data_IF_121198470701
#
_entry.id   IF_121198470701
#
_cell.length_a   1.000
_cell.length_b   1.000
_cell.length_c   1.000
_cell.angle_alpha   90.00
_cell.angle_beta   90.00
_cell.angle_gamma   90.00
#
_symmetry.space_group_name_H-M   'P 1'
#
loop_
_entity.id
_entity.type
_entity.pdbx_description
1 polymer ?
#
# COMPACT_ATOMS: atom_id res chain seq x y z
N UNK A 1 21.76 34.76 -53.53
CA UNK A 1 20.55 34.95 -52.95
C UNK A 1 20.47 33.46 -52.42
N UNK A 2 20.78 32.54 -51.54
CA UNK A 2 20.43 30.98 -51.31
C UNK A 2 19.86 31.64 -49.94
N UNK A 3 18.05 31.21 -50.40
CA UNK A 3 17.29 30.94 -49.26
C UNK A 3 17.58 29.47 -48.40
N UNK A 4 17.96 29.50 -46.87
CA UNK A 4 17.80 27.56 -46.35
C UNK A 4 16.99 28.05 -45.79
N UNK A 5 15.73 26.96 -46.53
CA UNK A 5 14.59 26.39 -45.62
C UNK A 5 14.99 25.40 -44.32
N UNK A 6 14.31 26.15 -43.03
CA UNK A 6 14.46 25.71 -41.95
C UNK A 6 13.66 23.86 -41.45
N UNK A 7 14.14 23.06 -41.25
CA UNK A 7 13.10 21.96 -41.15
C UNK A 7 12.33 21.96 -40.01
N UNK A 8 11.01 21.57 -40.24
CA UNK A 8 10.08 21.45 -39.68
C UNK A 8 9.88 20.90 -38.54
N UNK A 9 10.32 21.84 -37.02
CA UNK A 9 10.55 21.00 -35.90
C UNK A 9 8.81 20.88 -35.09
N UNK A 10 8.08 20.88 -36.28
CA UNK A 10 6.42 20.66 -35.61
C UNK A 10 5.88 19.39 -36.12
N UNK A 11 6.97 18.17 -36.43
CA UNK A 11 6.81 16.79 -36.39
C UNK A 11 7.19 16.23 -35.50
N UNK A 12 8.11 16.21 -34.71
CA UNK A 12 8.40 15.44 -33.59
C UNK A 12 7.69 15.37 -32.48
N UNK A 13 6.91 16.89 -32.20
CA UNK A 13 6.15 17.25 -30.99
C UNK A 13 4.99 16.38 -30.96
N UNK A 14 4.32 15.87 -32.15
CA UNK A 14 3.40 15.75 -32.26
C UNK A 14 3.29 13.94 -31.93
N UNK A 15 4.21 13.38 -32.41
CA UNK A 15 4.83 11.66 -32.21
C UNK A 15 5.59 11.48 -31.27
N UNK A 16 5.98 12.97 -30.06
CA UNK A 16 6.43 12.36 -28.93
C UNK A 16 5.41 12.18 -27.93
N UNK A 17 4.34 13.42 -28.05
CA UNK A 17 2.77 13.56 -27.67
C UNK A 17 1.80 11.82 -27.65
N UNK A 18 2.05 11.36 -28.85
CA UNK A 18 0.90 10.18 -29.29
C UNK A 18 1.93 9.21 -28.11
N UNK A 19 3.01 8.92 -28.38
CA UNK A 19 4.04 8.10 -27.41
C UNK A 19 3.81 7.87 -26.22
N UNK A 20 3.82 9.01 -25.61
CA UNK A 20 3.81 9.42 -24.30
C UNK A 20 2.23 9.23 -23.77
N UNK A 21 1.13 9.76 -24.72
CA UNK A 21 0.21 9.29 -24.36
C UNK A 21 -0.21 7.72 -24.24
N UNK A 22 0.17 6.98 -25.23
CA UNK A 22 -0.37 5.51 -25.20
C UNK A 22 0.78 5.22 -24.22
N UNK A 23 1.97 5.14 -23.81
CA UNK A 23 2.52 4.59 -22.25
C UNK A 23 1.99 5.37 -21.08
N UNK A 24 1.11 6.46 -20.58
CA UNK A 24 -0.09 6.57 -20.01
C UNK A 24 -1.13 6.24 -20.07
N UNK A 25 -1.55 5.76 -21.17
CA UNK A 25 -3.05 5.08 -21.63
C UNK A 25 -2.59 3.47 -21.26
N UNK A 26 -1.80 2.93 -21.46
CA UNK A 26 -1.17 1.83 -20.91
C UNK A 26 -0.97 1.56 -19.69
N UNK A 27 -0.58 2.09 -18.82
CA UNK A 27 -0.14 2.19 -17.59
C UNK A 27 -1.49 2.34 -16.86
N UNK A 28 -2.30 3.74 -17.08
CA UNK A 28 -3.62 3.49 -16.31
C UNK A 28 -4.47 2.22 -17.10
N UNK A 29 -4.90 1.38 -18.07
CA UNK A 29 -5.34 0.10 -17.96
C UNK A 29 -4.43 -0.38 -17.24
N UNK A 30 -3.44 -0.77 -17.05
CA UNK A 30 -2.75 -1.87 -16.37
C UNK A 30 -3.33 -1.51 -15.07
N UNK A 31 -3.29 -0.56 -13.96
CA UNK A 31 -3.76 0.06 -12.89
C UNK A 31 -4.85 -0.60 -12.79
N UNK A 32 -6.26 0.35 -13.58
CA UNK A 32 -7.34 -0.25 -13.64
C UNK A 32 -7.68 -1.96 -13.43
N UNK A 33 -6.67 -2.70 -14.22
CA UNK A 33 -6.39 -4.06 -14.62
C UNK A 33 -6.45 -4.65 -13.14
N UNK A 34 -5.32 -4.32 -12.34
CA UNK A 34 -4.75 -4.65 -11.01
C UNK A 34 -5.68 -4.50 -9.74
N UNK A 35 -6.39 -2.88 -10.13
CA UNK A 35 -7.48 -2.64 -9.41
C UNK A 35 -8.88 -3.13 -8.98
N UNK A 36 -9.44 -3.58 -10.38
CA UNK A 36 -10.26 -4.70 -10.28
C UNK A 36 -9.88 -6.22 -10.27
N UNK A 37 -8.97 -6.58 -10.56
CA UNK A 37 -8.46 -7.79 -9.57
C UNK A 37 -8.07 -8.26 -8.01
N UNK A 38 -8.25 -7.01 -7.66
CA UNK A 38 -7.79 -6.72 -6.01
C UNK A 38 -9.27 -6.41 -5.23
N UNK A 39 -9.93 -5.89 -5.92
CA UNK A 39 -11.73 -5.82 -5.82
C UNK A 39 -12.26 -7.15 -5.79
N UNK A 40 -12.11 -8.21 -6.77
CA UNK A 40 -12.49 -9.34 -7.11
C UNK A 40 -11.77 -10.44 -6.08
N UNK A 41 -10.25 -10.26 -5.38
CA UNK A 41 -9.66 -10.85 -4.76
C UNK A 41 -10.49 -10.46 -2.97
N UNK A 42 -10.09 -9.10 -2.76
CA UNK A 42 -11.27 -8.73 -1.39
C UNK A 42 -12.65 -9.39 -1.33
N UNK A 43 -13.77 -9.29 -2.60
CA UNK A 43 -14.90 -9.91 -2.31
C UNK A 43 -14.81 -11.14 -2.00
N UNK A 44 -13.85 -12.13 -2.79
CA UNK A 44 -13.44 -13.88 -2.90
C UNK A 44 -12.93 -14.06 -1.01
N UNK A 45 -12.34 -12.67 -0.50
CA UNK A 45 -11.89 -13.24 1.38
C UNK A 45 -13.39 -12.81 2.17
N UNK A 46 -13.74 -11.78 1.81
CA UNK A 46 -15.31 -11.71 2.42
C UNK A 46 -15.82 -12.85 2.38
N UNK A 47 -16.15 -14.04 1.52
CA UNK A 47 -17.20 -15.05 1.12
C UNK A 47 -16.16 -15.90 1.83
N UNK A 48 -14.84 -16.11 1.92
CA UNK A 48 -14.53 -17.05 2.93
C UNK A 48 -14.54 -16.83 4.71
N UNK A 49 -14.07 -15.31 4.55
CA UNK A 49 -14.35 -14.93 5.88
C UNK A 49 -15.61 -15.42 6.72
N UNK A 50 -16.95 -14.98 5.82
CA UNK A 50 -17.92 -15.65 6.51
C UNK A 50 -18.53 -16.95 6.67
N UNK A 51 -17.46 -17.70 6.20
CA UNK A 51 -17.93 -19.46 6.06
C UNK A 51 -17.11 -19.57 7.72
N UNK A 52 -18.03 -20.84 8.14
CA UNK A 52 -17.11 -21.90 9.47
C UNK A 52 -15.46 -22.02 9.58
N UNK A 53 -14.97 -21.79 10.56
CA UNK A 53 -13.94 -21.39 10.17
C UNK A 53 -13.18 -20.21 9.26
N UNK A 54 -13.87 -19.57 9.27
CA UNK A 54 -13.50 -18.70 8.03
C UNK A 54 -12.41 -17.49 8.23
N UNK A 55 -11.96 -16.96 9.17
CA UNK A 55 -10.59 -16.34 9.96
C UNK A 55 -9.24 -16.99 9.62
N UNK A 56 -9.28 -18.57 9.38
CA UNK A 56 -8.47 -19.38 9.37
C UNK A 56 -8.41 -19.80 7.87
N UNK A 57 -9.01 -19.72 7.37
CA UNK A 57 -9.26 -19.59 5.79
C UNK A 57 -8.87 -18.22 4.78
N UNK A 58 -9.41 -17.45 5.34
CA UNK A 58 -8.93 -16.10 5.10
C UNK A 58 -7.40 -15.84 5.20
N UNK A 59 -6.83 -16.32 6.31
CA UNK A 59 -5.49 -15.93 6.66
C UNK A 59 -4.44 -16.97 5.92
N UNK A 60 -4.77 -18.61 5.35
CA UNK A 60 -4.56 -19.73 4.62
C UNK A 60 -4.54 -19.24 3.96
N UNK A 61 -5.32 -18.47 3.01
CA UNK A 61 -5.98 -18.06 1.84
C UNK A 61 -4.68 -16.84 1.25
N UNK A 62 -4.86 -15.38 1.95
CA UNK A 62 -3.73 -14.53 2.19
C UNK A 62 -2.16 -15.12 1.90
N UNK A 63 -2.20 -15.88 2.44
CA UNK A 63 -0.96 -16.18 2.80
C UNK A 63 -0.18 -16.97 1.77
N UNK A 64 -1.06 -17.49 0.07
CA UNK A 64 -0.98 -17.71 -0.43
C UNK A 64 -0.90 -17.81 -1.81
N UNK A 65 -1.67 -15.89 -2.08
CA UNK A 65 -1.82 -15.05 -2.96
C UNK A 65 -0.39 -14.04 -3.45
N UNK A 66 0.23 -13.87 -4.56
CA UNK A 66 1.05 -12.67 -5.04
C UNK A 66 1.30 -12.22 -4.06
N UNK A 67 2.81 -11.81 -3.77
CA UNK A 67 3.11 -10.68 -3.23
C UNK A 67 2.52 -9.28 -3.64
N UNK A 68 2.62 -8.99 -4.74
CA UNK A 68 2.17 -7.88 -5.47
C UNK A 68 0.65 -7.42 -5.94
N UNK A 69 -0.02 -8.72 -5.69
CA UNK A 69 -1.74 -8.81 -5.47
C UNK A 69 -2.04 -8.43 -3.64
N UNK A 70 -1.08 -8.98 -2.98
CA UNK A 70 -1.22 -8.75 -1.74
C UNK A 70 -1.20 -7.10 -1.36
N UNK A 71 -0.35 -6.56 -1.97
CA UNK A 71 0.18 -5.23 -1.86
C UNK A 71 -1.20 -4.46 -2.85
N UNK A 72 -1.28 -4.67 -3.85
CA UNK A 72 -2.72 -3.75 -4.16
C UNK A 72 -3.60 -3.95 -3.55
N UNK A 73 -3.91 -5.13 -3.00
CA UNK A 73 -5.21 -5.65 -2.34
C UNK A 73 -5.30 -4.79 -0.95
N UNK A 74 -4.02 -4.20 -0.19
CA UNK A 74 -4.36 -3.08 0.63
C UNK A 74 -4.48 -2.18 0.43
N UNK A 75 -4.10 -1.54 -0.61
CA UNK A 75 -3.95 -0.30 -1.24
C UNK A 75 -5.31 0.29 -1.69
N UNK A 76 -6.25 -0.78 -2.39
CA UNK A 76 -7.43 -0.98 -2.72
C UNK A 76 -8.37 -0.96 -1.76
N UNK A 77 -8.09 -1.64 -0.48
CA UNK A 77 -9.32 -1.33 0.35
C UNK A 77 -9.04 -0.43 1.36
N UNK A 78 -7.83 0.74 1.13
CA UNK A 78 -7.92 2.03 1.46
C UNK A 78 -8.79 3.21 0.60
N UNK A 79 -8.79 2.52 -0.41
CA UNK A 79 -9.25 3.40 -1.28
C UNK A 79 -10.68 3.43 -1.74
N UNK A 80 -11.38 1.72 -1.22
CA UNK A 80 -12.64 1.65 -1.31
C UNK A 80 -13.32 2.34 0.29
N UNK A 81 -12.65 2.76 1.35
CA UNK A 81 -12.86 3.18 2.47
C UNK A 81 -12.79 5.03 1.73
N UNK A 82 -12.89 5.16 0.87
CA UNK A 82 -12.67 7.17 0.35
C UNK A 82 -11.37 7.48 0.73
N UNK A 83 -10.44 7.29 0.87
CA UNK A 83 -8.88 7.66 1.03
C UNK A 83 -7.99 7.19 -0.53
N UNK A 84 -7.51 8.82 -0.97
CA UNK A 84 -6.87 8.39 -1.60
C UNK A 84 -5.41 7.86 -1.34
N UNK A 85 -5.35 7.37 -2.58
CA UNK A 85 -3.65 6.35 -2.12
C UNK A 85 -3.24 6.81 -3.44
N UNK A 86 -1.67 7.20 -3.03
CA UNK A 86 -0.33 7.49 -3.91
C UNK A 86 0.05 6.49 -3.99
N UNK A 87 0.25 5.52 -5.30
CA UNK A 87 1.15 3.94 -5.27
C UNK A 87 2.48 4.34 -5.63
N UNK A 88 3.19 3.56 -4.59
CA UNK A 88 5.04 4.10 -5.75
C UNK A 88 4.80 2.68 -6.74
N UNK A 89 5.13 3.39 -7.91
CA UNK A 89 5.38 3.00 -9.48
C UNK A 89 6.98 2.31 -9.56
N UNK A 90 7.91 2.44 -8.65
CA UNK A 90 8.69 1.43 -8.87
C UNK A 90 9.07 0.17 -7.97
N UNK A 91 8.92 -0.79 -8.31
CA UNK A 91 8.74 -2.01 -7.58
C UNK A 91 10.37 -2.42 -6.92
N UNK A 92 11.67 -1.39 -6.92
CA UNK A 92 12.88 -1.95 -6.62
C UNK A 92 13.27 -0.79 -6.29
N UNK A 93 13.88 -0.95 -5.32
CA UNK A 93 15.02 0.58 -4.85
C UNK A 93 14.74 1.42 -3.33
N UNK A 94 13.58 1.37 -3.59
CA UNK A 94 12.65 2.72 -2.08
C UNK A 94 12.82 1.98 -0.64
N UNK A 95 13.51 0.86 -0.61
CA UNK A 95 13.36 0.43 0.61
C UNK A 95 11.89 -0.06 1.31
N UNK A 96 10.95 -0.37 0.39
CA UNK A 96 9.70 -1.31 0.47
C UNK A 96 8.51 -0.61 0.72
N UNK A 97 8.54 0.74 1.02
CA UNK A 97 7.01 1.39 0.57
C UNK A 97 5.94 1.07 -0.41
N UNK A 98 5.59 0.86 -0.08
CA UNK A 98 4.22 -0.08 -1.24
C UNK A 98 3.20 1.19 -1.85
N UNK A 99 3.12 2.14 -1.30
CA UNK A 99 1.97 3.00 -1.20
C UNK A 99 2.61 4.70 0.00
N UNK A 100 1.95 5.16 -0.19
CA UNK A 100 1.69 6.80 0.51
C UNK A 100 0.08 7.36 0.26
N UNK A 101 0.12 8.09 1.64
CA UNK A 101 -1.06 9.07 1.52
C UNK A 101 -1.55 9.94 2.54
N UNK A 102 -2.05 10.85 2.37
CA UNK A 102 -2.20 12.49 3.61
C UNK A 102 -3.68 11.67 4.29
N UNK A 103 -3.19 11.91 5.62
CA UNK A 103 -4.32 11.51 6.39
C UNK A 103 -4.53 12.44 7.72
N UNK A 104 -5.60 13.10 7.75
CA UNK A 104 -5.74 14.19 8.75
C UNK A 104 -4.48 15.24 8.82
N UNK A 105 -3.85 15.62 7.88
CA UNK A 105 -2.70 16.30 7.72
C UNK A 105 -1.18 16.20 8.09
N UNK A 106 -1.43 14.32 8.12
CA UNK A 106 0.00 13.55 8.32
C UNK A 106 0.35 12.67 6.85
N UNK A 107 1.46 12.92 6.66
CA UNK A 107 1.83 12.05 5.44
C UNK A 107 1.86 10.61 6.05
N UNK A 108 1.59 9.16 5.56
CA UNK A 108 1.18 7.94 6.24
C UNK A 108 2.09 7.24 5.01
N UNK A 109 3.09 6.28 5.22
CA UNK A 109 3.77 5.48 4.49
C UNK A 109 3.23 4.11 4.62
N UNK A 110 2.73 3.40 3.83
CA UNK A 110 2.06 1.96 3.70
C UNK A 110 3.09 1.01 3.35
N UNK A 111 3.16 0.15 3.94
CA UNK A 111 4.20 -1.15 3.13
C UNK A 111 3.48 -2.45 4.23
N UNK A 112 3.09 -3.40 3.02
CA UNK A 112 1.88 -5.00 2.95
C UNK A 112 3.30 -5.98 2.77
N UNK A 113 3.80 -6.78 3.27
CA UNK A 113 4.37 -7.77 3.38
C UNK A 113 3.57 -9.31 3.68
N UNK A 114 4.10 -10.01 2.73
CA UNK A 114 3.41 -11.52 3.08
C UNK A 114 4.63 -12.52 3.55
N UNK A 115 4.18 -12.62 4.44
CA UNK A 115 4.68 -13.68 5.38
C UNK A 115 4.02 -15.31 5.72
N UNK A 116 5.23 -16.08 5.65
CA UNK A 116 4.20 -17.61 6.40
C UNK A 116 4.11 -18.09 7.46
N UNK A 117 5.33 -17.08 8.17
CA UNK A 117 5.25 -17.42 9.42
C UNK A 117 5.41 -16.45 10.83
N UNK A 118 6.52 -15.67 11.65
CA UNK A 118 6.93 -14.70 12.16
C UNK A 118 6.96 -13.72 11.14
N UNK A 119 7.15 -11.94 11.58
CA UNK A 119 7.74 -10.84 11.03
C UNK A 119 8.98 -10.87 11.51
N UNK A 120 9.82 -10.24 10.68
CA UNK A 120 11.17 -9.96 11.00
C UNK A 120 10.77 -8.79 11.94
N UNK A 121 11.69 -8.64 13.03
CA UNK A 121 12.10 -7.55 13.88
C UNK A 121 12.62 -6.46 13.04
N UNK A 122 13.44 -6.63 12.60
CA UNK A 122 14.14 -5.95 11.45
C UNK A 122 13.99 -5.41 10.16
N UNK A 123 12.71 -5.77 9.59
CA UNK A 123 11.70 -5.73 8.95
C UNK A 123 10.76 -3.85 9.67
N UNK A 124 10.42 -4.46 11.08
CA UNK A 124 9.40 -3.64 11.45
C UNK A 124 10.37 -2.38 11.75
N UNK A 125 11.95 -2.28 12.36
CA UNK A 125 12.14 -1.32 12.81
C UNK A 125 13.22 -0.45 11.77
N UNK A 126 13.58 -1.19 10.13
CA UNK A 126 13.56 -0.49 8.78
C UNK A 126 12.12 0.04 8.24
N UNK A 127 11.32 -0.11 8.57
CA UNK A 127 10.13 0.77 8.20
C UNK A 127 9.79 1.99 8.70
N UNK A 128 10.23 1.83 10.42
CA UNK A 128 9.67 2.46 11.40
C UNK A 128 10.69 3.61 11.39
N UNK A 129 12.35 3.13 10.96
CA UNK A 129 13.40 4.41 10.83
C UNK A 129 13.01 5.13 9.38
N UNK A 130 12.53 4.68 8.46
CA UNK A 130 12.15 5.13 7.18
C UNK A 130 11.24 6.01 7.41
N UNK A 131 9.91 5.72 8.44
CA UNK A 131 8.82 6.76 8.55
C UNK A 131 9.08 8.01 9.31
N UNK A 132 10.78 7.75 9.98
CA UNK A 132 10.91 8.51 10.95
C UNK A 132 12.05 9.70 10.12
N UNK A 133 12.73 9.02 9.10
CA UNK A 133 13.88 10.05 7.77
C UNK A 133 12.67 10.95 7.27
N UNK A 134 11.28 10.31 6.86
CA UNK A 134 10.73 10.95 6.15
C UNK A 134 9.57 12.20 6.89
N UNK A 135 9.43 11.80 8.54
CA UNK A 135 9.08 12.41 9.04
C UNK A 135 7.25 12.13 8.67
N UNK A 136 7.00 11.03 8.50
CA UNK A 136 5.69 10.00 8.24
C UNK A 136 5.72 9.29 9.67
N UNK A 137 4.18 8.94 9.45
CA UNK A 137 3.62 7.90 10.48
C UNK A 137 3.58 6.90 9.30
N UNK A 138 3.17 5.52 9.84
CA UNK A 138 3.70 3.93 9.15
C UNK A 138 2.07 3.28 9.47
N UNK A 139 2.20 2.66 8.30
CA UNK A 139 1.20 1.58 8.34
C UNK A 139 2.02 0.62 7.83
N UNK A 140 1.70 -0.68 8.54
CA UNK A 140 2.57 -2.11 8.40
C UNK A 140 1.64 -3.47 8.37
N UNK A 141 1.17 -3.60 7.10
CA UNK A 141 0.41 -4.65 6.89
C UNK A 141 1.07 -5.55 6.80
N UNK A 142 0.67 -7.00 7.38
CA UNK A 142 1.24 -8.60 6.61
C UNK A 142 0.59 -9.45 7.70
N UNK A 143 0.88 -10.80 7.11
CA UNK A 143 0.12 -11.77 6.56
C UNK A 143 0.25 -12.79 7.85
N UNK A 144 2.14 -12.14 8.61
CA UNK A 144 2.66 -13.31 9.33
C UNK A 144 1.99 -12.86 10.89
N UNK A 145 2.79 -13.78 12.04
CA UNK A 145 2.25 -13.56 12.90
C UNK A 145 3.44 -12.19 13.63
N UNK A 146 2.66 -11.31 14.87
CA UNK A 146 3.42 -10.37 15.48
C UNK A 146 4.34 -10.89 16.97
N UNK A 147 5.43 -11.38 16.55
CA UNK A 147 5.98 -11.98 18.02
C UNK A 147 6.71 -10.60 18.93
N UNK A 148 6.91 -10.32 19.88
CA UNK A 148 7.46 -9.89 20.93
C UNK A 148 8.21 -8.69 20.33
N UNK A 149 9.67 -9.01 20.19
CA UNK A 149 10.68 -8.31 19.53
C UNK A 149 9.74 -7.45 18.20
N UNK A 150 8.70 -8.04 17.58
CA UNK A 150 8.11 -7.12 16.42
C UNK A 150 7.25 -6.13 17.44
N UNK A 151 6.93 -6.73 18.42
CA UNK A 151 6.42 -4.88 19.16
C UNK A 151 6.91 -4.39 19.71
N UNK A 152 8.21 -4.26 20.68
CA UNK A 152 9.35 -3.84 21.06
C UNK A 152 9.73 -3.04 19.84
N UNK A 153 10.01 -3.10 18.51
CA UNK A 153 10.16 -2.48 17.39
C UNK A 153 9.25 -1.38 17.06
N UNK A 154 7.71 -1.59 17.24
CA UNK A 154 6.66 -0.77 17.18
C UNK A 154 6.99 0.21 18.17
N UNK A 155 7.02 0.20 19.83
CA UNK A 155 7.18 0.72 20.92
C UNK A 155 8.64 1.71 20.82
N UNK A 156 9.73 1.47 20.23
CA UNK A 156 10.69 2.21 19.62
C UNK A 156 10.43 3.05 19.40
N UNK A 157 9.54 2.86 18.07
CA UNK A 157 9.11 4.23 17.22
C UNK A 157 8.51 5.03 17.61
N UNK A 158 7.79 5.36 18.85
CA UNK A 158 7.03 5.87 19.54
C UNK A 158 6.30 6.28 19.20
N UNK A 159 5.59 4.70 18.26
CA UNK A 159 3.66 4.98 18.18
C UNK A 159 3.88 5.91 16.66
N UNK A 160 4.93 5.71 15.82
CA UNK A 160 4.82 6.35 14.65
C UNK A 160 4.23 5.65 13.77
N UNK A 161 4.11 3.88 14.05
CA UNK A 161 3.70 2.62 13.01
C UNK A 161 2.56 1.76 14.02
N UNK A 162 1.61 1.57 13.08
CA UNK A 162 0.52 0.78 13.34
C UNK A 162 1.18 -0.37 12.42
N UNK A 163 0.64 -1.57 12.86
CA UNK A 163 0.43 -2.91 12.54
C UNK A 163 -0.84 -3.35 12.34
N UNK A 164 -1.13 -3.58 11.06
CA UNK A 164 -2.44 -4.71 11.09
C UNK A 164 -1.74 -5.83 10.34
N UNK A 165 -2.50 -6.92 11.59
CA UNK A 165 -2.08 -8.71 11.12
C UNK A 165 -3.54 -9.04 11.56
N UNK A 166 -3.42 -10.46 11.80
CA UNK A 166 -4.11 -11.19 12.06
C UNK A 166 -5.70 -10.98 11.71
N UNK A 167 -6.41 -11.23 13.01
CA UNK A 167 -8.02 -10.72 12.92
C UNK A 167 -7.97 -9.05 12.38
N UNK A 168 -7.38 -8.36 12.68
CA UNK A 168 -7.37 -6.51 12.09
C UNK A 168 -7.26 -6.68 10.67
N UNK A 169 -6.22 -7.66 10.11
CA UNK A 169 -6.05 -7.91 8.84
C UNK A 169 -6.97 -8.45 7.71
N UNK A 170 -8.08 -9.42 8.26
CA UNK A 170 -9.00 -9.82 7.84
C UNK A 170 -10.45 -8.31 8.34
N UNK A 171 -10.42 -8.30 9.01
CA UNK A 171 -11.45 -7.05 9.30
C UNK A 171 -11.27 -6.02 8.43
N UNK A 172 -10.21 -5.41 8.03
CA UNK A 172 -9.56 -4.17 7.00
C UNK A 172 -9.73 -4.89 5.70
N UNK A 173 -9.47 -6.34 5.31
CA UNK A 173 -10.37 -6.27 3.99
C UNK A 173 -11.93 -6.76 3.83
N UNK A 174 -12.22 -6.94 4.96
CA UNK A 174 -13.85 -7.14 4.63
C UNK A 174 -14.71 -6.85 5.02
N UNK A 175 -14.62 -5.58 6.07
CA UNK A 175 -15.25 -4.67 6.43
C UNK A 175 -14.97 -2.89 6.00
N UNK A 176 -16.27 -2.40 6.41
CA UNK A 176 -16.14 -0.65 5.30
C UNK A 176 -15.77 -0.56 6.75
N UNK A 177 -14.79 0.63 6.45
CA UNK A 177 -14.38 2.20 7.31
C UNK A 177 -12.92 1.40 8.26
N UNK A 178 -12.70 0.31 7.99
CA UNK A 178 -11.60 -0.74 9.04
C UNK A 178 -10.39 0.09 8.30
N UNK A 179 -9.94 0.35 7.16
CA UNK A 179 -8.78 1.09 7.13
C UNK A 179 -8.59 2.82 7.30
N UNK A 180 -10.01 3.06 7.69
CA UNK A 180 -9.97 4.57 8.43
C UNK A 180 -9.69 4.30 9.64
N UNK A 181 -10.60 3.22 10.43
CA UNK A 181 -9.86 3.09 11.62
C UNK A 181 -8.92 3.12 12.21
N UNK A 182 -7.57 2.30 11.23
CA UNK A 182 -6.42 2.19 11.47
C UNK A 182 -6.12 3.33 11.40
N UNK A 183 -6.07 4.40 10.69
CA UNK A 183 -5.27 5.37 10.36
C UNK A 183 -6.24 6.50 11.51
N UNK A 184 -7.08 6.36 11.81
CA UNK A 184 -7.30 6.88 13.15
C UNK A 184 -6.39 6.82 14.32
N UNK A 185 -6.12 5.51 14.45
CA UNK A 185 -5.72 5.24 15.94
C UNK A 185 -4.15 5.37 15.37
N UNK A 186 -3.60 5.55 14.28
CA UNK A 186 -2.07 5.74 13.99
C UNK A 186 -2.14 7.25 14.47
N UNK A 187 -3.33 7.91 14.23
CA UNK A 187 -3.21 9.56 14.32
C UNK A 187 -3.35 9.59 16.00
N UNK A 188 -3.87 9.15 16.54
CA UNK A 188 -4.11 9.11 17.93
C UNK A 188 -2.95 8.54 18.85
N UNK A 189 -2.08 7.42 18.65
CA UNK A 189 -1.11 7.00 18.69
C UNK A 189 0.07 7.80 18.99
N UNK A 190 0.02 9.28 18.34
CA UNK A 190 1.27 9.71 18.29
C UNK A 190 1.05 10.92 19.21
N UNK A 191 0.03 11.01 20.20
CA UNK A 191 -0.06 12.27 20.76
C UNK A 191 -0.25 13.67 20.11
N UNK A 192 -0.87 14.42 21.00
CA UNK A 192 -0.60 16.21 20.74
C UNK A 192 0.75 16.40 20.47
N UNK A 193 0.59 16.53 18.98
CA UNK A 193 2.48 17.47 18.67
C UNK A 193 2.45 18.76 19.70
N UNK A 194 3.41 18.58 20.35
CA UNK A 194 3.74 19.70 21.35
C UNK A 194 4.53 20.99 19.98
#
# INVERSE_FOLDING_TARGET
>A
MNTIDAPSSIRWTRLWSRVVNRFRLRGRRRHLHKVARSRTLRQKIREIAAQENGFARAMGYLRKIDPLAFEELILTAIEDDNITVRRNLRYSGDGGVDGELMYAGQRVLIQAKRYGAHIQRAHVAAFASMCATYGALGLFVHTGRTGEGSRGAITEAGGRVVIVSGHRLVEFLTRAGQARAQLDQLITNRGPSC
#
